data_IF_013529743961
#
_entry.id   IF_013529743961
#
_cell.length_a   1.000
_cell.length_b   1.000
_cell.length_c   1.000
_cell.angle_alpha   90.00
_cell.angle_beta   90.00
_cell.angle_gamma   90.00
#
_symmetry.space_group_name_H-M   'P 1'
#
loop_
_entity.id
_entity.type
_entity.pdbx_description
1 polymer ?
#
# COMPACT_ATOMS: atom_id res chain seq x y z
N UNK A 1 8.32 -45.41 -19.22
CA UNK A 1 7.76 -46.46 -20.00
C UNK A 1 9.43 -45.94 -21.25
N UNK A 2 10.51 -46.88 -21.14
CA UNK A 2 11.15 -46.98 -22.48
C UNK A 2 11.97 -45.87 -23.32
N UNK A 3 13.15 -45.58 -22.86
CA UNK A 3 14.63 -46.88 -23.16
C UNK A 3 15.73 -46.81 -22.33
N UNK A 4 15.82 -48.04 -22.10
CA UNK A 4 17.16 -48.13 -21.48
C UNK A 4 17.95 -48.73 -22.39
N UNK A 5 18.56 -47.78 -23.65
CA UNK A 5 19.26 -48.10 -24.32
C UNK A 5 20.89 -49.04 -23.90
N UNK A 6 21.13 -50.08 -24.06
CA UNK A 6 21.94 -50.86 -24.16
C UNK A 6 22.76 -50.38 -24.96
N UNK A 7 24.16 -50.09 -24.70
CA UNK A 7 25.07 -50.12 -25.57
C UNK A 7 26.76 -50.20 -25.48
N UNK A 8 26.88 -51.64 -24.92
CA UNK A 8 27.72 -52.20 -24.71
C UNK A 8 28.21 -53.00 -26.29
N UNK A 9 29.14 -51.93 -26.90
CA UNK A 9 29.87 -52.50 -27.71
C UNK A 9 31.36 -51.46 -27.90
N UNK A 10 32.10 -52.04 -27.43
CA UNK A 10 33.57 -51.11 -27.82
C UNK A 10 33.34 -50.84 -29.38
N UNK A 11 33.32 -49.26 -29.35
CA UNK A 11 33.20 -48.50 -30.59
C UNK A 11 35.39 -48.55 -30.43
N UNK A 12 36.18 -49.20 -31.36
CA UNK A 12 37.10 -48.29 -31.39
C UNK A 12 37.67 -47.10 -32.07
N UNK A 13 37.54 -46.55 -30.88
CA UNK A 13 38.21 -45.20 -31.70
C UNK A 13 39.34 -45.42 -33.07
N UNK A 14 38.90 -44.53 -33.99
CA UNK A 14 39.83 -44.56 -35.07
C UNK A 14 41.19 -44.17 -34.82
N UNK A 15 42.21 -45.14 -35.28
CA UNK A 15 43.64 -44.56 -35.05
C UNK A 15 43.94 -44.15 -35.84
N UNK A 16 45.43 -43.03 -35.66
CA UNK A 16 46.09 -42.11 -36.15
C UNK A 16 46.43 -43.05 -37.87
N UNK A 17 46.65 -42.29 -38.46
CA UNK A 17 46.74 -42.60 -40.31
C UNK A 17 48.23 -43.25 -40.27
N UNK A 18 48.41 -44.41 -40.50
CA UNK A 18 49.94 -45.10 -40.79
C UNK A 18 50.17 -45.54 -39.56
N UNK A 19 49.48 -45.91 -38.49
CA UNK A 19 50.09 -46.43 -37.48
C UNK A 19 50.66 -48.27 -37.95
N UNK A 20 50.70 -48.59 -38.91
CA UNK A 20 51.35 -49.41 -40.12
C UNK A 20 52.56 -49.42 -39.96
N UNK A 21 52.76 -48.48 -39.87
CA UNK A 21 54.26 -48.11 -40.52
C UNK A 21 55.42 -47.66 -39.30
N UNK A 22 54.85 -47.68 -37.52
CA UNK A 22 55.45 -47.55 -36.62
C UNK A 22 55.89 -49.08 -36.54
N UNK A 23 57.39 -48.55 -36.12
CA UNK A 23 58.14 -49.50 -34.73
C UNK A 23 57.65 -49.78 -33.69
N UNK A 24 57.69 -51.20 -32.95
CA UNK A 24 57.12 -51.78 -31.52
C UNK A 24 57.82 -50.21 -30.47
N UNK A 25 59.17 -49.96 -31.13
CA UNK A 25 60.00 -49.12 -29.95
C UNK A 25 58.98 -47.60 -29.94
N UNK A 26 58.71 -47.15 -31.34
CA UNK A 26 58.04 -46.04 -31.30
C UNK A 26 56.47 -45.85 -30.65
N UNK A 27 55.84 -47.21 -30.97
CA UNK A 27 54.59 -47.26 -30.25
C UNK A 27 54.87 -47.13 -28.89
N UNK A 28 55.67 -47.33 -28.20
CA UNK A 28 56.27 -47.67 -27.01
C UNK A 28 56.17 -45.98 -26.29
N UNK A 29 57.08 -45.45 -26.72
CA UNK A 29 57.50 -44.40 -27.23
C UNK A 29 56.22 -43.38 -27.25
N UNK A 30 55.26 -43.51 -28.28
CA UNK A 30 54.13 -42.55 -28.17
C UNK A 30 53.11 -42.90 -27.18
N UNK A 31 53.18 -44.18 -26.36
CA UNK A 31 52.10 -44.65 -25.34
C UNK A 31 52.85 -43.80 -24.13
N UNK A 32 54.54 -43.96 -23.72
CA UNK A 32 55.08 -43.19 -22.70
C UNK A 32 55.53 -42.33 -22.72
N UNK A 33 55.93 -41.46 -23.81
CA UNK A 33 56.63 -40.24 -23.87
C UNK A 33 55.50 -38.95 -24.42
N UNK A 34 54.80 -39.39 -25.03
CA UNK A 34 53.85 -39.02 -25.99
C UNK A 34 51.94 -38.95 -25.76
N UNK A 35 51.80 -39.14 -23.92
CA UNK A 35 50.63 -39.28 -23.43
C UNK A 35 49.53 -38.56 -24.01
N UNK A 36 50.03 -36.64 -23.11
CA UNK A 36 49.09 -35.64 -23.36
C UNK A 36 48.54 -35.84 -25.40
N UNK A 37 49.50 -35.93 -26.17
CA UNK A 37 48.96 -35.71 -27.40
C UNK A 37 47.59 -37.05 -27.65
N UNK A 38 47.95 -38.11 -27.33
CA UNK A 38 47.02 -39.02 -27.34
C UNK A 38 45.60 -38.62 -26.33
N UNK A 39 45.81 -38.06 -25.35
CA UNK A 39 44.95 -37.24 -24.59
C UNK A 39 43.90 -36.17 -25.23
N UNK A 40 44.94 -35.41 -25.63
CA UNK A 40 44.01 -34.25 -27.09
C UNK A 40 43.69 -35.03 -28.48
N UNK A 41 44.29 -36.17 -28.78
CA UNK A 41 43.29 -36.96 -29.88
C UNK A 41 42.02 -37.50 -29.44
N UNK A 42 41.94 -38.05 -28.74
CA UNK A 42 41.04 -38.74 -27.93
C UNK A 42 39.70 -37.50 -27.38
N UNK A 43 40.58 -36.21 -26.91
CA UNK A 43 38.97 -35.36 -27.23
C UNK A 43 39.05 -35.04 -28.18
N UNK A 44 38.96 -34.85 -29.47
CA UNK A 44 38.94 -34.27 -30.75
C UNK A 44 37.28 -35.55 -30.76
N UNK A 45 37.40 -36.96 -30.28
CA UNK A 45 36.06 -37.66 -30.38
C UNK A 45 34.82 -37.35 -29.10
N UNK A 46 35.39 -36.66 -28.27
CA UNK A 46 34.60 -36.17 -27.55
C UNK A 46 33.57 -35.37 -27.80
N UNK A 47 33.01 -35.52 -28.72
CA UNK A 47 31.55 -34.01 -29.72
C UNK A 47 31.36 -33.31 -28.48
N UNK A 48 31.61 -32.27 -27.12
CA UNK A 48 31.20 -31.48 -26.08
C UNK A 48 30.38 -30.64 -27.05
N UNK A 49 30.21 -30.78 -28.35
CA UNK A 49 29.93 -29.03 -28.91
C UNK A 49 27.98 -28.84 -29.16
N UNK A 50 27.28 -30.21 -28.52
CA UNK A 50 25.87 -30.22 -28.14
C UNK A 50 25.78 -29.50 -26.75
N UNK A 51 26.75 -30.09 -25.87
CA UNK A 51 26.72 -29.42 -24.59
C UNK A 51 27.10 -28.02 -24.50
N UNK A 52 28.05 -27.56 -25.12
CA UNK A 52 28.39 -26.20 -25.43
C UNK A 52 27.35 -25.20 -26.13
N UNK A 53 26.67 -26.15 -27.01
CA UNK A 53 24.94 -24.93 -28.07
C UNK A 53 24.13 -24.74 -26.58
N UNK A 54 24.21 -25.98 -25.70
CA UNK A 54 22.52 -25.85 -24.73
C UNK A 54 23.44 -24.81 -23.32
N UNK A 55 24.17 -24.78 -22.88
CA UNK A 55 25.25 -24.01 -22.70
C UNK A 55 25.26 -22.24 -22.94
N UNK A 56 25.66 -22.11 -24.43
CA UNK A 56 25.13 -20.60 -24.76
C UNK A 56 23.90 -20.56 -24.81
N UNK A 57 23.09 -21.18 -25.10
CA UNK A 57 21.42 -21.70 -25.14
C UNK A 57 21.09 -20.53 -23.76
N UNK A 58 21.33 -21.34 -22.67
CA UNK A 58 21.30 -21.22 -21.02
C UNK A 58 21.38 -19.93 -21.03
N UNK A 59 23.09 -19.51 -21.14
CA UNK A 59 23.70 -18.28 -20.87
C UNK A 59 22.51 -17.15 -21.50
N UNK A 60 21.89 -17.22 -22.69
CA UNK A 60 20.93 -16.14 -23.58
C UNK A 60 19.82 -16.04 -22.56
N UNK A 61 19.09 -17.07 -22.01
CA UNK A 61 17.97 -16.95 -21.33
C UNK A 61 18.03 -16.46 -20.19
N UNK A 62 19.88 -16.58 -19.14
CA UNK A 62 19.74 -15.74 -18.22
C UNK A 62 20.06 -14.57 -18.46
N UNK A 63 20.65 -14.17 -19.49
CA UNK A 63 21.08 -12.45 -20.51
C UNK A 63 19.43 -12.10 -20.00
N UNK A 64 18.68 -12.48 -20.86
CA UNK A 64 17.08 -12.22 -21.29
C UNK A 64 16.54 -12.06 -19.70
N UNK A 65 16.66 -13.13 -18.76
CA UNK A 65 15.70 -12.66 -17.29
C UNK A 65 16.59 -11.58 -16.78
N UNK A 66 17.46 -11.48 -16.90
CA UNK A 66 18.55 -10.29 -16.06
C UNK A 66 17.80 -8.99 -16.81
N UNK A 67 17.71 -8.61 -18.00
CA UNK A 67 17.15 -8.31 -18.45
C UNK A 67 15.42 -7.74 -18.32
N UNK A 68 14.97 -8.67 -18.44
CA UNK A 68 13.34 -8.58 -17.93
C UNK A 68 13.32 -8.16 -16.20
N UNK A 69 14.48 -8.33 -15.42
CA UNK A 69 14.24 -8.10 -13.90
C UNK A 69 15.15 -6.45 -13.26
N UNK A 70 15.29 -5.97 -14.71
CA UNK A 70 15.85 -4.92 -14.47
C UNK A 70 14.72 -3.98 -15.09
N UNK A 71 14.55 -4.32 -15.92
CA UNK A 71 12.97 -3.63 -16.53
C UNK A 71 12.20 -3.72 -15.23
N UNK A 72 11.30 -4.88 -14.73
CA UNK A 72 10.73 -4.53 -13.58
C UNK A 72 11.11 -4.24 -12.37
N UNK A 73 12.24 -3.90 -12.20
CA UNK A 73 12.85 -2.95 -10.63
C UNK A 73 12.71 -1.53 -11.36
N UNK A 74 12.71 -0.86 -12.38
CA UNK A 74 12.59 0.25 -13.05
C UNK A 74 11.39 0.40 -12.57
N UNK A 75 10.27 -0.41 -13.09
CA UNK A 75 8.77 -0.17 -13.02
C UNK A 75 8.16 -0.12 -11.56
N UNK A 76 9.20 -1.32 -10.56
CA UNK A 76 8.74 -0.98 -9.56
C UNK A 76 9.06 0.21 -8.62
N UNK A 77 10.26 0.86 -9.18
CA UNK A 77 10.53 1.87 -8.17
C UNK A 77 9.80 3.55 -9.24
N UNK A 78 9.44 3.43 -10.14
CA UNK A 78 8.29 4.18 -10.73
C UNK A 78 7.07 3.90 -10.01
N UNK A 79 6.38 3.00 -9.69
CA UNK A 79 5.08 2.62 -8.93
C UNK A 79 5.37 3.29 -8.01
N UNK A 80 6.78 3.09 -7.06
CA UNK A 80 7.18 3.53 -5.56
C UNK A 80 7.14 4.51 -5.51
N UNK A 81 7.70 5.52 -6.79
CA UNK A 81 7.52 7.20 -6.09
C UNK A 81 5.69 7.58 -6.84
N UNK A 82 5.01 6.81 -7.22
CA UNK A 82 3.93 7.46 -7.60
C UNK A 82 2.57 6.74 -6.22
N UNK A 83 3.06 5.54 -5.38
CA UNK A 83 2.77 5.13 -4.25
C UNK A 83 3.04 6.04 -3.07
N UNK A 84 4.36 6.74 -2.89
CA UNK A 84 4.65 7.89 -2.00
C UNK A 84 3.50 9.41 -2.43
N UNK A 85 3.61 9.48 -4.38
CA UNK A 85 2.48 10.69 -4.09
C UNK A 85 1.24 10.40 -3.46
N UNK A 86 0.74 9.21 -3.95
CA UNK A 86 -0.73 9.21 -3.08
C UNK A 86 -0.78 9.11 -2.01
N UNK A 87 0.27 8.55 -1.25
CA UNK A 87 0.19 8.43 0.12
C UNK A 87 0.11 10.68 0.54
N UNK A 88 1.01 11.49 0.06
CA UNK A 88 1.15 12.42 0.51
C UNK A 88 -0.31 13.02 -0.05
N UNK A 89 -0.95 12.78 -0.94
CA UNK A 89 -2.28 13.38 -1.14
C UNK A 89 -3.61 12.66 -0.08
N UNK A 90 -3.29 11.43 0.44
CA UNK A 90 -4.32 10.89 1.32
C UNK A 90 -4.22 11.66 2.36
N UNK A 91 -3.01 11.63 3.01
CA UNK A 91 -2.39 12.77 3.95
C UNK A 91 -3.29 14.73 4.13
N UNK A 92 -3.08 14.62 2.64
CA UNK A 92 -3.82 16.23 2.96
C UNK A 92 -5.51 16.08 2.46
N UNK A 93 -5.96 15.11 2.10
CA UNK A 93 -7.24 14.79 1.86
C UNK A 93 -7.57 14.30 3.69
N UNK A 94 -7.32 13.75 4.29
CA UNK A 94 -7.60 13.82 6.06
C UNK A 94 -7.07 15.04 6.63
N UNK A 95 -6.37 15.67 6.58
CA UNK A 95 -6.26 16.98 7.46
C UNK A 95 -7.11 17.60 6.66
N UNK A 96 -7.75 17.77 5.51
CA UNK A 96 -9.21 18.46 5.08
C UNK A 96 -10.00 18.26 5.31
N UNK A 97 -10.00 16.97 5.57
CA UNK A 97 -11.68 16.02 5.91
C UNK A 97 -11.23 16.37 7.91
N UNK A 98 -10.81 16.64 8.30
CA UNK A 98 -10.74 16.61 10.05
C UNK A 98 -10.44 18.31 10.06
N UNK A 99 -10.26 18.96 9.32
CA UNK A 99 -10.21 20.43 9.86
C UNK A 99 -12.17 20.64 9.23
N UNK A 100 -12.68 20.13 8.12
CA UNK A 100 -13.84 19.89 7.94
C UNK A 100 -14.80 19.62 8.94
N UNK A 101 -14.47 18.10 9.43
CA UNK A 101 -15.32 17.90 10.77
C UNK A 101 -15.22 18.49 11.98
N UNK A 102 -13.93 19.34 12.74
CA UNK A 102 -13.85 19.90 13.29
C UNK A 102 -14.88 21.44 13.18
N UNK A 103 -14.58 21.70 12.07
CA UNK A 103 -15.68 23.34 11.61
C UNK A 103 -17.03 22.43 11.71
N UNK A 104 -18.11 21.44 11.60
CA UNK A 104 -18.84 20.62 12.03
C UNK A 104 -19.19 20.64 13.26
N UNK A 105 -18.32 19.89 14.33
CA UNK A 105 -18.39 19.93 15.24
C UNK A 105 -18.15 21.16 16.41
N UNK A 106 -17.86 21.91 15.84
CA UNK A 106 -17.56 23.41 17.05
C UNK A 106 -18.81 24.20 16.68
N UNK A 107 -19.48 23.89 15.74
CA UNK A 107 -20.32 24.98 14.96
C UNK A 107 -21.55 24.36 15.14
N UNK A 108 -21.68 22.91 14.57
CA UNK A 108 -22.65 22.67 13.75
C UNK A 108 -23.13 21.52 14.25
N UNK A 109 -22.42 20.75 15.57
CA UNK A 109 -23.25 19.50 16.16
C UNK A 109 -24.57 19.95 16.84
N UNK A 110 -24.82 19.19 16.82
CA UNK A 110 -26.34 18.67 17.35
C UNK A 110 -26.59 19.43 19.17
N UNK A 111 -25.26 18.53 19.64
CA UNK A 111 -25.14 18.64 21.08
C UNK A 111 -24.49 20.38 21.36
N UNK A 112 -23.81 20.80 20.40
CA UNK A 112 -23.50 21.93 21.09
C UNK A 112 -24.63 22.96 20.51
N UNK A 113 -25.55 22.78 19.82
CA UNK A 113 -26.56 23.94 19.43
C UNK A 113 -27.50 23.86 20.72
N UNK A 114 -27.48 22.31 21.07
CA UNK A 114 -28.63 22.62 22.25
C UNK A 114 -28.21 22.53 23.59
N UNK A 115 -27.07 22.44 23.42
CA UNK A 115 -25.85 22.98 25.23
C UNK A 115 -26.06 24.87 24.72
N UNK A 116 -25.74 25.50 23.33
CA UNK A 116 -26.46 27.17 23.36
C UNK A 116 -27.76 27.20 23.59
N UNK A 117 -28.82 26.44 23.00
CA UNK A 117 -29.94 27.18 23.50
C UNK A 117 -30.43 26.74 25.22
N UNK A 118 -29.62 25.58 25.68
CA UNK A 118 -29.76 25.64 26.94
C UNK A 118 -29.25 26.79 27.96
N UNK A 119 -27.95 27.21 27.64
CA UNK A 119 -27.73 28.34 28.10
C UNK A 119 -28.35 29.58 27.96
N UNK A 120 -28.84 30.00 26.62
CA UNK A 120 -29.53 30.81 26.57
C UNK A 120 -30.83 31.31 27.33
N UNK A 121 -31.44 29.64 27.38
CA UNK A 121 -32.80 29.62 28.37
C UNK A 121 -32.08 29.95 29.65
N UNK A 122 -31.28 29.39 30.58
CA UNK A 122 -30.55 29.58 32.01
C UNK A 122 -30.65 31.22 31.88
N UNK A 123 -29.42 32.01 30.75
CA UNK A 123 -29.33 32.97 31.02
C UNK A 123 -31.07 34.01 30.95
N UNK A 124 -31.99 33.78 30.24
CA UNK A 124 -33.41 34.42 30.32
C UNK A 124 -33.96 34.16 31.48
N UNK A 125 -34.17 32.50 32.03
CA UNK A 125 -34.44 32.83 33.59
C UNK A 125 -33.56 33.59 34.29
N UNK A 126 -32.43 33.70 34.60
CA UNK A 126 -31.17 34.39 35.19
C UNK A 126 -31.49 35.85 35.46
N UNK A 127 -32.01 36.55 33.90
CA UNK A 127 -32.80 37.86 33.55
C UNK A 127 -33.85 38.14 33.69
N UNK A 128 -34.56 37.13 33.88
CA UNK A 128 -36.42 37.19 34.39
C UNK A 128 -36.15 37.69 36.10
N UNK A 129 -35.35 36.50 36.77
CA UNK A 129 -35.18 36.88 38.03
C UNK A 129 -34.59 37.67 38.65
N UNK A 130 -33.10 38.65 37.68
CA UNK A 130 -32.89 39.65 38.11
C UNK A 130 -34.10 41.11 38.01
N UNK A 131 -34.66 40.97 37.13
CA UNK A 131 -36.07 41.76 36.98
C UNK A 131 -36.57 41.97 37.47
N UNK A 132 -37.28 40.94 38.27
CA UNK A 132 -37.96 40.66 39.30
C UNK A 132 -37.57 41.39 40.66
N UNK A 133 -36.44 40.90 40.89
CA UNK A 133 -35.34 41.91 42.68
C UNK A 133 -35.51 43.10 41.61
N UNK A 134 -35.31 43.76 41.01
CA UNK A 134 -35.64 44.99 40.07
C UNK A 134 -36.78 46.19 40.55
N UNK A 135 -37.82 45.12 40.48
CA UNK A 135 -39.49 45.56 40.58
C UNK A 135 -39.80 47.23 41.35
N UNK A 136 -38.95 46.84 43.03
CA UNK A 136 -39.18 47.98 43.56
C UNK A 136 -38.48 49.35 43.19
N UNK A 137 -37.43 49.48 42.37
CA UNK A 137 -36.81 50.39 41.91
C UNK A 137 -37.01 50.97 40.56
N UNK A 138 -38.15 50.63 40.31
CA UNK A 138 -38.70 50.50 38.65
C UNK A 138 -40.02 51.81 38.44
N UNK A 139 -39.13 53.33 37.93
CA UNK A 139 -40.37 54.19 37.87
C UNK A 139 -41.81 53.83 36.85
N UNK A 140 -41.21 53.13 36.03
CA UNK A 140 -42.16 52.85 34.86
C UNK A 140 -42.72 51.22 34.73
N UNK A 141 -43.90 50.95 35.63
CA UNK A 141 -44.55 49.51 35.82
C UNK A 141 -44.67 48.97 34.12
N UNK A 142 -45.01 49.90 33.09
CA UNK A 142 -45.68 49.36 31.88
C UNK A 142 -44.49 48.95 30.99
N UNK A 143 -43.72 49.71 31.03
CA UNK A 143 -42.46 49.63 30.29
C UNK A 143 -41.26 48.41 31.64
N UNK A 144 -41.53 47.85 32.67
CA UNK A 144 -41.24 46.85 33.18
C UNK A 144 -42.31 45.44 32.23
N UNK A 145 -43.31 45.45 32.47
CA UNK A 145 -44.02 44.61 32.26
C UNK A 145 -44.13 44.15 31.12
N UNK A 146 -44.03 44.60 29.72
CA UNK A 146 -43.49 44.61 28.79
C UNK A 146 -42.44 43.86 28.79
N UNK A 147 -41.15 44.64 28.93
CA UNK A 147 -39.68 43.68 28.99
C UNK A 147 -39.75 42.32 30.02
N UNK A 148 -40.67 42.36 30.55
CA UNK A 148 -40.87 40.84 31.90
C UNK A 148 -41.53 39.85 30.80
N UNK A 149 -42.83 40.49 30.08
CA UNK A 149 -43.44 39.07 29.15
C UNK A 149 -43.13 38.78 28.24
N UNK A 150 -41.98 39.85 27.57
CA UNK A 150 -41.28 39.56 26.52
C UNK A 150 -39.98 38.29 26.47
N UNK A 151 -39.26 38.82 28.16
CA UNK A 151 -38.14 37.82 28.24
C UNK A 151 -39.07 36.25 28.70
N UNK A 152 -40.02 36.58 29.65
CA UNK A 152 -40.84 35.22 29.56
C UNK A 152 -40.79 34.42 28.44
N UNK A 153 -41.67 34.99 27.34
CA UNK A 153 -42.26 34.65 26.17
C UNK A 153 -40.86 33.83 25.37
N UNK A 154 -39.81 34.45 25.33
CA UNK A 154 -38.80 33.79 24.54
C UNK A 154 -38.28 32.70 25.11
N UNK A 155 -38.21 32.60 27.02
CA UNK A 155 -37.96 31.58 27.47
C UNK A 155 -38.53 30.36 27.04
N UNK A 156 -39.80 30.39 27.33
CA UNK A 156 -41.10 29.59 27.02
C UNK A 156 -40.98 29.07 25.74
N UNK A 157 -40.58 29.79 24.35
CA UNK A 157 -40.84 29.74 23.30
C UNK A 157 -39.64 28.78 22.93
N UNK A 158 -38.78 29.09 23.44
CA UNK A 158 -37.05 28.25 23.25
C UNK A 158 -36.76 26.80 24.16
N UNK A 159 -37.97 27.28 25.51
CA UNK A 159 -38.04 25.41 25.98
C UNK A 159 -38.94 24.46 25.30
N UNK A 160 -40.32 25.10 24.56
CA UNK A 160 -41.02 24.35 23.63
C UNK A 160 -40.02 24.09 22.52
N UNK A 161 -39.37 24.43 21.79
CA UNK A 161 -38.04 23.88 20.95
C UNK A 161 -37.22 22.87 21.19
N UNK A 162 -36.76 23.56 22.30
CA UNK A 162 -35.57 22.26 23.02
C UNK A 162 -36.46 20.97 23.46
N UNK A 163 -37.60 21.24 23.85
CA UNK A 163 -38.35 20.06 23.94
C UNK A 163 -39.00 18.73 23.02
N UNK A 164 -39.35 19.90 21.69
CA UNK A 164 -39.70 19.63 20.62
C UNK A 164 -38.56 18.80 19.39
N UNK A 165 -36.97 19.59 19.83
CA UNK A 165 -35.80 18.90 19.66
C UNK A 165 -35.68 17.71 19.87
N UNK A 166 -35.66 17.72 21.08
CA UNK A 166 -35.07 16.16 22.24
C UNK A 166 -36.35 15.55 21.67
N UNK A 167 -37.35 15.04 21.49
CA UNK A 167 -38.02 14.21 20.64
C UNK A 167 -38.14 13.97 19.66
N UNK A 168 -37.97 15.04 18.56
CA UNK A 168 -37.07 14.40 17.69
C UNK A 168 -35.66 13.82 16.76
N UNK A 169 -34.82 14.15 18.19
CA UNK A 169 -33.50 13.66 17.96
C UNK A 169 -33.86 12.14 18.03
N UNK A 170 -35.04 11.39 19.58
CA UNK A 170 -35.31 9.86 20.11
C UNK A 170 -36.04 9.71 18.88
N UNK A 171 -36.79 9.81 17.71
CA UNK A 171 -36.99 9.63 16.88
C UNK A 171 -36.21 9.20 15.59
N UNK A 172 -34.98 9.83 15.47
CA UNK A 172 -34.23 9.55 14.05
C UNK A 172 -33.49 8.47 14.73
N UNK A 173 -32.75 7.99 15.88
CA UNK A 173 -32.15 6.48 16.45
C UNK A 173 -32.72 5.78 16.55
N UNK A 174 -34.10 5.83 16.17
CA UNK A 174 -35.12 4.17 16.00
C UNK A 174 -35.69 3.91 14.55
#
# INVERSE_FOLDING_TARGET
>A
MMETGTGSSGDELPLPQNIHLLSSQEILDLATLHRSQLELYVAQFDRQDGTKSEVLGLKRQLEGLEAEFRALDDERSHLQGKLEENRILESQYVKLWQELHERIDQKYSEDLLKAKLEIQMKNLEDDSVEMEKQVASTDNLDSFLQKYIDIRTEYHIKRQQLGTWNSQGELKIR
#
